data_IF_105337973787
#
_entry.id   IF_105337973787
#
_cell.length_a   1.000
_cell.length_b   1.000
_cell.length_c   1.000
_cell.angle_alpha   90.00
_cell.angle_beta   90.00
_cell.angle_gamma   90.00
#
_symmetry.space_group_name_H-M   'P 1'
#
loop_
_entity.id
_entity.type
_entity.pdbx_description
1 polymer ?
#
# COMPACT_ATOMS: atom_id res chain seq x y z
N UNK A 1 -13.68 -0.76 1.35
CA UNK A 1 -12.42 -1.35 1.69
C UNK A 1 -11.31 -0.62 2.38
N UNK A 2 -10.56 -0.57 3.16
CA UNK A 2 -9.65 1.17 3.25
C UNK A 2 -8.52 0.36 3.05
N UNK A 3 -7.45 1.44 3.17
CA UNK A 3 -6.00 1.19 2.85
C UNK A 3 -5.38 0.20 4.01
N UNK A 4 -5.91 -0.49 4.90
CA UNK A 4 -5.37 -1.07 5.67
C UNK A 4 -5.77 -2.50 5.30
N UNK A 5 -6.62 -2.92 4.97
CA UNK A 5 -7.50 -4.15 4.61
C UNK A 5 -7.09 -4.19 3.46
N UNK A 6 -6.74 -3.23 2.69
CA UNK A 6 -6.37 -3.32 1.23
C UNK A 6 -5.28 -4.19 0.55
N UNK A 7 -3.96 -3.44 1.61
CA UNK A 7 -2.73 -3.84 1.70
C UNK A 7 -2.69 -5.09 2.44
N UNK A 8 -3.27 -5.40 3.42
CA UNK A 8 -3.77 -6.63 4.31
C UNK A 8 -3.98 -7.63 3.26
N UNK A 9 -5.03 -7.77 2.34
CA UNK A 9 -5.71 -8.74 1.14
C UNK A 9 -4.16 -8.60 0.65
N UNK A 10 -3.77 -7.90 -0.18
CA UNK A 10 -2.31 -7.82 -0.93
C UNK A 10 -1.24 -8.65 -0.48
N UNK A 11 -1.00 -8.35 0.42
CA UNK A 11 0.41 -9.13 1.23
C UNK A 11 0.54 -10.34 1.59
N UNK A 12 -1.41 -11.48 1.65
CA UNK A 12 -1.43 -11.80 2.94
C UNK A 12 -1.16 -12.00 4.03
N UNK A 13 -1.34 -10.93 4.42
CA UNK A 13 -0.99 -10.59 5.91
C UNK A 13 -2.09 -10.01 7.50
N UNK A 14 -2.16 -10.15 8.32
CA UNK A 14 -3.39 -10.15 9.00
C UNK A 14 -2.90 -8.30 9.19
N UNK A 15 -4.52 -7.86 9.47
CA UNK A 15 -4.30 -6.42 9.64
C UNK A 15 -3.29 -5.42 10.53
N UNK A 16 -3.12 -6.27 11.67
CA UNK A 16 -1.88 -5.73 12.91
C UNK A 16 -0.54 -5.40 12.22
N UNK A 17 -0.43 -6.71 11.22
CA UNK A 17 1.28 -6.47 11.02
C UNK A 17 1.63 -5.58 9.96
N UNK A 18 0.68 -5.20 9.09
CA UNK A 18 0.41 -4.05 8.05
C UNK A 18 0.69 -2.97 9.01
N UNK A 19 -0.67 -2.71 9.77
CA UNK A 19 -0.65 -1.90 10.83
C UNK A 19 1.03 -1.19 11.62
N UNK A 20 2.05 -2.27 11.82
CA UNK A 20 2.90 -1.98 12.47
C UNK A 20 4.15 -2.38 11.62
N UNK A 21 4.16 -2.39 10.54
CA UNK A 21 5.32 -2.43 8.96
C UNK A 21 5.01 -1.71 8.42
N UNK A 22 4.08 -0.92 8.20
CA UNK A 22 3.62 -0.35 6.49
C UNK A 22 3.58 0.87 7.04
N UNK A 23 3.09 1.55 8.06
CA UNK A 23 2.93 3.18 8.44
C UNK A 23 3.29 3.89 7.78
N UNK A 24 4.24 4.14 6.92
CA UNK A 24 4.66 4.69 5.56
C UNK A 24 3.82 4.63 4.47
N UNK A 25 3.95 3.89 4.27
CA UNK A 25 2.69 3.07 2.76
C UNK A 25 0.93 3.24 2.73
N UNK A 26 0.44 3.09 4.40
CA UNK A 26 -0.51 3.53 4.78
C UNK A 26 -0.86 5.27 4.99
N UNK A 27 0.33 5.69 5.72
CA UNK A 27 0.09 7.58 5.14
C UNK A 27 0.31 8.01 3.82
N UNK A 28 1.02 7.18 2.92
CA UNK A 28 0.56 7.51 1.62
C UNK A 28 -0.33 7.28 0.95
N UNK A 29 -0.65 5.84 0.91
CA UNK A 29 -1.79 5.86 0.85
C UNK A 29 -2.62 6.37 0.61
N UNK A 30 -3.28 6.54 1.97
CA UNK A 30 -4.33 7.50 2.65
C UNK A 30 -4.17 9.18 2.42
N UNK A 31 -2.91 9.94 2.35
CA UNK A 31 -2.73 10.91 1.43
C UNK A 31 -2.73 11.24 -0.03
N UNK A 32 -2.46 10.28 -0.73
CA UNK A 32 -2.82 10.08 -1.87
C UNK A 32 -3.79 9.30 -2.83
N UNK A 33 -4.73 10.10 -2.81
CA UNK A 33 -6.21 9.21 -3.61
C UNK A 33 -6.15 8.55 -4.92
N UNK A 34 -5.20 9.39 -5.46
CA UNK A 34 -5.11 9.09 -6.85
C UNK A 34 -4.27 7.88 -6.96
N UNK A 35 -3.22 7.80 -6.04
CA UNK A 35 -1.83 6.35 -6.48
C UNK A 35 -2.60 5.56 -5.61
N UNK A 36 -3.84 5.60 -4.72
CA UNK A 36 -4.78 4.44 -3.90
C UNK A 36 -5.52 3.62 -4.89
N UNK A 37 -6.29 4.81 -5.71
CA UNK A 37 -6.83 4.32 -6.74
C UNK A 37 -6.05 3.42 -8.22
N UNK A 38 -4.91 3.88 -8.06
CA UNK A 38 -3.85 3.33 -9.20
C UNK A 38 -3.36 1.80 -8.57
N UNK A 39 -3.45 1.53 -7.17
CA UNK A 39 -3.16 0.62 -6.36
C UNK A 39 -4.44 -0.14 -6.28
N UNK A 40 -5.37 0.18 -5.95
CA UNK A 40 -6.77 -1.04 -5.69
C UNK A 40 -7.18 -1.56 -7.45
N UNK A 41 -7.14 -0.88 -8.19
CA UNK A 41 -7.34 -1.08 -9.67
C UNK A 41 -6.19 -1.73 -10.62
N UNK A 42 -4.75 -1.27 -9.81
CA UNK A 42 -4.01 -2.45 -10.68
C UNK A 42 -3.52 -3.94 -10.47
N UNK A 43 -2.99 -4.51 -11.60
CA UNK A 43 -2.68 -5.84 -11.41
C UNK A 43 -1.68 -6.26 -10.27
N UNK A 44 -1.11 -7.14 -9.64
CA UNK A 44 0.04 -7.84 -9.08
C UNK A 44 0.66 -6.86 -8.78
N UNK A 45 1.35 -7.18 -10.23
CA UNK A 45 3.00 -5.95 -10.82
C UNK A 45 3.00 -4.86 -10.16
N UNK A 46 1.92 -4.45 -10.58
CA UNK A 46 1.33 -2.57 -10.39
C UNK A 46 1.13 -2.34 -8.61
N UNK A 47 0.53 -3.32 -8.14
CA UNK A 47 0.24 -3.59 -6.81
C UNK A 47 1.86 -3.17 -5.84
N UNK A 48 2.25 -4.48 -6.30
CA UNK A 48 3.79 -4.26 -6.03
C UNK A 48 4.90 -3.42 -6.12
N UNK A 49 4.90 -2.60 -7.50
CA UNK A 49 5.63 -1.86 -7.84
C UNK A 49 5.57 -0.79 -6.73
N UNK A 50 3.66 0.12 -6.64
CA UNK A 50 3.80 1.06 -5.99
C UNK A 50 4.10 1.17 -4.76
N UNK A 51 4.14 -0.26 -3.84
CA UNK A 51 4.21 -0.71 -2.37
C UNK A 51 5.68 -0.20 -2.48
N UNK A 52 6.80 -1.36 -3.29
CA UNK A 52 7.94 -1.46 -3.03
C UNK A 52 8.40 0.63 -3.35
N UNK A 53 8.37 0.87 -3.95
CA UNK A 53 8.52 2.40 -4.43
C UNK A 53 7.85 2.86 -2.81
N UNK A 54 7.09 3.10 -2.56
CA UNK A 54 6.84 3.82 -1.02
C UNK A 54 7.61 3.60 0.10
N UNK A 55 7.68 1.91 0.31
CA UNK A 55 8.05 0.85 1.33
C UNK A 55 9.58 1.42 1.02
N UNK A 56 10.24 0.98 0.60
CA UNK A 56 12.02 0.72 0.43
C UNK A 56 12.88 2.41 -0.27
N UNK A 57 11.91 2.43 -1.20
CA UNK A 57 12.34 4.01 -1.58
C UNK A 57 11.96 5.34 -1.37
N UNK A 58 12.49 6.72 -0.99
CA UNK A 58 11.65 7.48 -0.29
C UNK A 58 11.04 7.78 -2.09
N UNK A 59 9.38 8.45 -2.18
CA UNK A 59 8.82 8.94 -3.20
C UNK A 59 10.11 10.16 -3.48
N UNK A 60 10.49 9.99 -4.70
CA UNK A 60 11.68 10.89 -5.26
C UNK A 60 10.63 12.13 -5.79
#
# INVERSE_FOLDING_TARGET
MNVVQELAHFLEALEYQVLAWDRKVIDTLTGNTEVFKRFQQGCPNTKWRIYSEIKYQGLN
#
